data_IF_181278079006
#
_entry.id   IF_181278079006
#
_cell.length_a   1.000
_cell.length_b   1.000
_cell.length_c   1.000
_cell.angle_alpha   90.00
_cell.angle_beta   90.00
_cell.angle_gamma   90.00
#
_symmetry.space_group_name_H-M   'P 1'
#
loop_
_entity.id
_entity.type
_entity.pdbx_description
1 polymer ?
#
# COMPACT_ATOMS: atom_id res chain seq x y z
N UNK A 1 2.60 -12.63 -31.52
CA UNK A 1 3.56 -13.47 -30.39
C UNK A 1 3.59 -12.79 -29.24
N UNK A 2 3.26 -13.27 -28.18
CA UNK A 2 2.95 -12.27 -27.13
C UNK A 2 4.48 -12.86 -26.12
N UNK A 3 5.21 -11.91 -26.06
CA UNK A 3 6.05 -11.93 -24.98
C UNK A 3 5.87 -12.55 -23.98
N UNK A 4 6.76 -13.28 -23.18
CA UNK A 4 6.17 -13.49 -21.53
C UNK A 4 7.20 -12.46 -20.82
N UNK A 5 6.21 -11.60 -20.62
CA UNK A 5 6.37 -10.30 -19.41
C UNK A 5 7.12 -10.85 -18.20
N UNK A 6 8.32 -10.42 -18.95
CA UNK A 6 9.15 -11.15 -17.24
C UNK A 6 8.74 -10.39 -15.76
N UNK A 7 7.92 -11.35 -14.50
CA UNK A 7 7.79 -10.64 -13.70
C UNK A 7 8.10 -9.52 -12.92
N UNK A 8 7.72 -8.52 -12.70
CA UNK A 8 8.04 -7.55 -12.03
C UNK A 8 8.76 -7.98 -11.15
N UNK A 9 10.20 -7.33 -10.57
CA UNK A 9 11.05 -7.63 -9.13
C UNK A 9 10.18 -7.40 -8.21
N UNK A 10 9.86 -9.17 -6.94
CA UNK A 10 9.60 -9.28 -6.15
C UNK A 10 10.37 -8.50 -4.77
N UNK A 11 9.53 -7.69 -4.17
CA UNK A 11 10.12 -7.25 -3.12
C UNK A 11 9.75 -7.94 -1.69
N UNK A 12 9.80 -8.22 -0.73
CA UNK A 12 9.86 -9.02 0.57
C UNK A 12 8.31 -8.90 1.00
N UNK A 13 7.82 -7.42 0.79
CA UNK A 13 6.30 -7.14 1.39
C UNK A 13 5.31 -8.47 0.52
N UNK A 14 5.99 -8.03 -0.77
CA UNK A 14 4.84 -9.13 -1.63
C UNK A 14 5.09 -10.77 -1.62
N UNK A 15 6.45 -11.01 -1.19
CA UNK A 15 6.19 -12.48 -0.92
C UNK A 15 5.71 -12.72 0.64
N UNK A 16 5.61 -12.01 1.35
CA UNK A 16 4.79 -11.91 2.58
C UNK A 16 3.15 -12.41 2.41
N UNK A 17 3.01 -11.22 1.34
CA UNK A 17 1.44 -11.32 1.03
C UNK A 17 0.75 -12.66 0.19
N UNK A 18 2.41 -12.98 -0.87
CA UNK A 18 1.87 -14.25 -1.51
C UNK A 18 1.82 -15.48 -0.20
N UNK A 19 2.97 -15.16 1.01
CA UNK A 19 2.93 -16.67 1.77
C UNK A 19 1.23 -17.01 2.46
N UNK A 20 0.87 -15.41 3.07
CA UNK A 20 -0.17 -14.66 3.58
C UNK A 20 -1.24 -15.63 2.70
N UNK A 21 -1.64 -15.58 1.29
CA UNK A 21 -2.74 -15.95 0.55
C UNK A 21 -2.42 -17.16 0.23
N UNK A 22 -1.50 -17.74 -0.01
CA UNK A 22 -1.49 -19.55 -0.20
C UNK A 22 -1.69 -20.24 1.43
N UNK A 23 -1.26 -19.43 2.71
CA UNK A 23 -1.53 -19.85 4.06
C UNK A 23 -3.11 -19.42 4.15
N UNK A 24 -3.61 -18.87 3.39
CA UNK A 24 -5.11 -18.70 3.63
C UNK A 24 -5.46 -17.73 4.76
N UNK A 25 -4.72 -17.03 5.08
CA UNK A 25 -4.79 -15.98 6.04
C UNK A 25 -5.89 -14.59 5.34
N UNK A 26 -6.16 -13.76 6.28
CA UNK A 26 -7.87 -12.71 6.03
C UNK A 26 -8.18 -13.35 5.01
N UNK A 27 -9.20 -14.85 4.65
CA UNK A 27 -9.80 -15.39 3.85
C UNK A 27 -9.51 -14.71 2.39
N UNK A 28 -8.14 -14.11 2.31
CA UNK A 28 -7.46 -14.05 0.58
C UNK A 28 -7.63 -13.01 0.67
N UNK A 29 -8.01 -11.59 1.41
CA UNK A 29 -8.48 -10.70 1.55
C UNK A 29 -6.89 -9.82 1.46
N UNK A 30 -6.62 -8.66 0.72
CA UNK A 30 -5.60 -7.87 0.96
C UNK A 30 -6.01 -6.33 1.30
N UNK A 31 -5.85 -5.71 2.32
CA UNK A 31 -6.56 -4.64 2.71
C UNK A 31 -4.53 -3.75 3.08
N UNK A 32 -4.54 -2.46 2.18
CA UNK A 32 -3.65 -1.74 2.61
C UNK A 32 -4.10 -0.12 2.92
N UNK A 33 -3.43 0.83 3.42
CA UNK A 33 -3.97 2.32 4.32
C UNK A 33 -2.47 3.22 3.61
N UNK A 34 -2.50 4.79 3.18
CA UNK A 34 -2.01 5.05 3.24
C UNK A 34 -2.55 6.66 4.11
N UNK A 35 -1.81 6.46 5.36
CA UNK A 35 -2.44 7.05 6.46
C UNK A 35 -0.85 8.73 7.02
N UNK A 36 -1.23 9.90 5.81
CA UNK A 36 -0.44 10.57 6.02
C UNK A 36 -0.76 11.78 7.39
N UNK A 37 -0.61 11.67 8.08
CA UNK A 37 -0.64 12.94 9.15
C UNK A 37 -1.39 14.47 8.24
N UNK A 38 -1.86 15.12 8.42
CA UNK A 38 -2.74 16.52 7.77
C UNK A 38 -1.98 17.52 8.07
N UNK A 39 -1.07 17.83 8.86
CA UNK A 39 0.55 18.64 8.94
C UNK A 39 1.15 19.25 8.19
N UNK A 40 1.17 18.80 6.84
CA UNK A 40 2.22 19.53 5.76
C UNK A 40 1.46 18.50 4.67
N UNK A 41 2.59 19.36 3.73
CA UNK A 41 1.85 19.07 2.20
C UNK A 41 2.76 17.63 1.77
N UNK A 42 2.48 16.37 0.50
CA UNK A 42 2.85 15.36 0.43
C UNK A 42 3.82 15.80 -0.91
N UNK A 43 5.33 15.56 -0.16
CA UNK A 43 6.76 15.69 -1.23
C UNK A 43 6.90 14.05 -1.57
N UNK A 44 7.65 14.51 -2.80
CA UNK A 44 8.15 12.86 -3.43
C UNK A 44 8.43 11.91 -2.49
N UNK A 45 9.07 12.31 -1.23
CA UNK A 45 9.41 10.84 -0.63
C UNK A 45 7.93 10.04 -0.62
N UNK A 46 6.84 10.52 0.05
CA UNK A 46 5.88 10.21 -0.10
C UNK A 46 5.15 9.14 -1.77
N UNK A 47 5.46 9.48 -2.10
CA UNK A 47 5.02 8.57 -3.45
C UNK A 47 5.56 7.60 -3.42
N UNK A 48 6.45 7.43 -3.05
CA UNK A 48 6.97 5.68 -2.29
C UNK A 48 5.77 4.79 -1.89
N UNK A 49 5.07 5.66 -0.94
CA UNK A 49 4.27 4.40 0.17
C UNK A 49 3.34 4.96 -0.69
N UNK A 50 2.41 5.84 -1.22
CA UNK A 50 1.36 5.82 -1.96
C UNK A 50 1.68 4.73 -3.29
N UNK A 51 2.97 4.37 -3.95
CA UNK A 51 2.56 3.52 -5.25
C UNK A 51 2.59 2.25 -4.29
N UNK A 52 3.55 2.02 -3.38
CA UNK A 52 3.18 1.04 -3.06
C UNK A 52 2.00 0.48 -2.39
N UNK A 53 1.75 1.42 -1.55
CA UNK A 53 0.27 0.95 -0.86
C UNK A 53 -0.75 0.74 -1.93
N UNK A 54 -1.29 1.55 -2.32
CA UNK A 54 -2.39 1.59 -3.61
C UNK A 54 -1.80 0.49 -4.88
N UNK A 55 -0.20 0.03 -5.26
CA UNK A 55 -0.04 -0.39 -6.21
C UNK A 55 -0.76 -1.98 -5.47
N UNK A 56 0.10 -2.59 -4.29
CA UNK A 56 -0.47 -3.80 -3.72
C UNK A 56 -1.82 -3.96 -4.18
N UNK A 57 -2.42 -3.02 -3.51
CA UNK A 57 -4.20 -2.98 -3.46
C UNK A 57 -4.60 -3.30 -4.69
N UNK A 58 -4.27 -2.77 -5.95
CA UNK A 58 -4.58 -2.73 -7.47
C UNK A 58 -3.89 -4.56 -7.82
N UNK A 59 -3.06 -4.42 -7.40
CA UNK A 59 -1.86 -6.02 -7.92
C UNK A 59 -3.00 -7.30 -7.18
N UNK A 60 -3.21 -7.20 -5.85
CA UNK A 60 -4.17 -8.07 -5.49
C UNK A 60 -5.29 -8.30 -4.96
N UNK A 61 -5.87 -7.51 -5.85
CA UNK A 61 -7.35 -6.98 -5.93
C UNK A 61 -8.44 -6.93 -4.68
N UNK A 62 -6.96 -6.12 -4.07
CA UNK A 62 -7.72 -5.76 -2.61
C UNK A 62 -7.98 -4.32 -2.11
N UNK A 63 -8.19 -3.81 -1.12
CA UNK A 63 -8.60 -2.23 -0.93
C UNK A 63 -7.60 -1.47 -0.60
N UNK A 64 -6.92 -0.62 -1.06
CA UNK A 64 -6.52 0.68 -0.01
C UNK A 64 -6.90 2.14 0.53
N UNK A 65 -7.11 2.09 1.69
CA UNK A 65 -7.74 3.27 2.44
C UNK A 65 -6.64 4.75 2.39
N UNK A 66 -7.08 5.80 1.98
CA UNK A 66 -6.14 7.17 2.06
C UNK A 66 -7.06 7.17 3.71
N UNK A 67 -6.56 7.61 4.74
CA UNK A 67 -7.09 7.73 5.94
C UNK A 67 -5.71 8.80 6.54
N UNK A 68 -6.54 10.21 7.44
CA UNK A 68 -5.51 11.28 7.50
C UNK A 68 -5.55 10.48 9.13
N UNK A 69 -3.91 10.99 9.36
CA UNK A 69 -3.84 10.07 10.60
C UNK A 69 -3.98 11.62 11.66
N UNK A 70 -5.31 11.77 12.02
CA UNK A 70 -5.17 13.18 12.94
C UNK A 70 -5.83 13.23 14.10
N UNK A 71 -4.70 12.72 15.01
CA UNK A 71 -4.55 12.23 16.44
C UNK A 71 -3.96 12.99 17.11
N UNK A 72 -3.52 14.21 16.57
CA UNK A 72 -2.75 15.59 16.98
C UNK A 72 -2.95 16.88 16.48
N UNK A 73 -4.20 17.63 17.80
CA UNK A 73 -5.05 18.54 17.56
C UNK A 73 -3.53 20.02 17.64
N UNK A 74 -2.52 19.63 17.75
CA UNK A 74 -1.41 20.34 18.18
C UNK A 74 -0.86 20.88 17.06
N UNK A 75 -0.33 19.55 16.15
CA UNK A 75 0.81 19.55 15.03
C UNK A 75 -0.27 20.15 13.59
N UNK A 76 -1.87 20.09 13.66
CA UNK A 76 -2.74 19.80 12.94
C UNK A 76 -3.09 21.10 12.15
N UNK A 77 -2.64 22.50 13.15
CA UNK A 77 -2.90 23.46 12.78
C UNK A 77 -1.62 23.91 11.56
N UNK A 78 -2.45 24.20 10.51
CA UNK A 78 -1.78 24.76 9.32
C UNK A 78 -1.01 26.13 9.51
#
# INVERSE_FOLDING_TARGET
MTEPSTPAPSDFIRDIIDEGLRAGKHEGRVATRFPPEPNGYIHIGHAKSVCLNFGIALQYSGTCNLRLDDTDPAGESM
#
